data_IF_067823130907
#
_entry.id   IF_067823130907
#
_cell.length_a   1.000
_cell.length_b   1.000
_cell.length_c   1.000
_cell.angle_alpha   90.00
_cell.angle_beta   90.00
_cell.angle_gamma   90.00
#
_symmetry.space_group_name_H-M   'P 1'
#
loop_
_entity.id
_entity.type
_entity.pdbx_description
1 polymer ?
#
# COMPACT_ATOMS: atom_id res chain seq x y z
N UNK A 1 -3.63 -15.37 -19.18
CA UNK A 1 -5.27 -15.35 -20.01
C UNK A 1 -5.84 -15.84 -19.92
N UNK A 2 -5.98 -17.52 -20.50
CA UNK A 2 -7.19 -18.43 -20.04
C UNK A 2 -7.60 -18.45 -18.56
N UNK A 3 -6.68 -18.75 -17.84
CA UNK A 3 -7.11 -19.11 -16.45
C UNK A 3 -7.46 -17.81 -15.19
N UNK A 4 -7.39 -16.38 -15.81
CA UNK A 4 -7.85 -15.27 -15.29
C UNK A 4 -9.66 -14.91 -15.67
N UNK A 5 -9.92 -15.51 -16.93
CA UNK A 5 -11.57 -15.45 -17.09
C UNK A 5 -12.23 -16.76 -16.13
N UNK A 6 -11.56 -17.72 -15.56
CA UNK A 6 -12.82 -18.64 -15.05
C UNK A 6 -12.70 -18.35 -13.59
N UNK A 7 -11.66 -17.26 -12.72
CA UNK A 7 -11.81 -16.85 -10.97
C UNK A 7 -13.18 -15.74 -10.98
N UNK A 8 -13.29 -15.34 -12.32
CA UNK A 8 -14.32 -14.28 -12.13
C UNK A 8 -15.91 -14.40 -11.98
N UNK A 9 -15.82 -15.54 -12.30
CA UNK A 9 -17.42 -16.17 -12.55
C UNK A 9 -17.63 -16.71 -11.23
N UNK A 10 -16.42 -17.31 -10.93
CA UNK A 10 -16.73 -18.11 -9.28
C UNK A 10 -16.83 -16.96 -7.78
N UNK A 11 -16.22 -15.53 -8.34
CA UNK A 11 -16.36 -14.36 -7.34
C UNK A 11 -18.23 -14.18 -6.45
N UNK A 12 -18.95 -14.53 -7.58
CA UNK A 12 -20.15 -14.37 -7.29
C UNK A 12 -21.29 -15.05 -6.44
N UNK A 13 -20.76 -15.91 -6.07
CA UNK A 13 -21.20 -17.20 -5.83
C UNK A 13 -20.52 -17.37 -3.87
N UNK A 14 -19.74 -16.77 -4.03
CA UNK A 14 -19.25 -17.11 -2.69
C UNK A 14 -18.60 -15.41 -1.41
N UNK A 15 -20.12 -14.95 -1.56
CA UNK A 15 -20.69 -15.14 0.02
C UNK A 15 -20.08 -15.55 1.00
N UNK A 16 -19.37 -15.19 1.78
CA UNK A 16 -18.73 -15.09 3.17
C UNK A 16 -16.85 -16.08 2.84
N UNK A 17 -16.38 -15.93 3.81
CA UNK A 17 -14.71 -16.02 3.65
C UNK A 17 -13.96 -15.46 3.26
N UNK A 18 -13.11 -14.14 3.70
CA UNK A 18 -12.53 -12.82 3.60
C UNK A 18 -11.54 -13.11 4.55
N UNK A 19 -11.64 -14.45 5.40
CA UNK A 19 -10.56 -14.87 6.31
C UNK A 19 -9.28 -15.81 6.02
N UNK A 20 -9.09 -16.37 4.82
CA UNK A 20 -8.23 -17.75 5.14
C UNK A 20 -6.72 -16.97 4.12
N UNK A 21 -6.98 -16.02 4.04
CA UNK A 21 -5.56 -15.50 3.08
C UNK A 21 -4.48 -14.63 3.24
N UNK A 22 -4.70 -14.56 4.75
CA UNK A 22 -3.46 -13.71 5.58
C UNK A 22 -2.19 -14.12 4.73
N UNK A 23 -1.76 -13.17 3.97
CA UNK A 23 -0.49 -14.06 3.46
C UNK A 23 0.76 -13.99 4.83
N UNK A 24 1.66 -15.15 4.06
CA UNK A 24 2.85 -15.52 5.29
C UNK A 24 3.37 -14.10 5.91
N UNK A 25 3.50 -14.03 7.44
CA UNK A 25 3.94 -12.90 7.74
C UNK A 25 5.28 -12.83 7.34
N UNK A 26 5.70 -11.36 6.54
CA UNK A 26 6.88 -11.38 5.73
C UNK A 26 7.07 -12.32 4.60
N UNK A 27 6.12 -12.75 3.88
CA UNK A 27 6.23 -13.11 2.18
C UNK A 27 5.90 -11.72 1.60
N UNK A 28 7.31 -11.12 0.82
CA UNK A 28 6.79 -10.13 -0.60
C UNK A 28 5.99 -10.95 -1.41
N UNK A 29 4.89 -9.72 -1.58
CA UNK A 29 3.64 -9.91 -2.97
C UNK A 29 4.69 -9.45 -3.89
N UNK A 30 4.62 -10.20 -5.27
CA UNK A 30 4.90 -9.52 -6.46
C UNK A 30 3.78 -8.67 -6.91
N UNK A 31 4.21 -7.80 -8.06
CA UNK A 31 3.25 -7.31 -8.59
C UNK A 31 2.33 -7.21 -9.01
N UNK A 32 1.97 -8.73 -9.30
CA UNK A 32 1.27 -9.42 -9.85
C UNK A 32 0.14 -9.16 -8.77
N UNK A 33 0.51 -9.87 -7.51
CA UNK A 33 0.01 -10.49 -6.32
C UNK A 33 -0.60 -8.98 -6.24
N UNK A 34 -0.38 -8.45 -6.03
CA UNK A 34 -0.43 -6.51 -5.17
C UNK A 34 -1.61 -6.06 -6.46
N UNK A 35 -1.45 -6.15 -7.12
CA UNK A 35 -2.82 -5.71 -8.55
C UNK A 35 -3.46 -6.63 -8.48
N UNK A 36 -3.67 -8.07 -8.37
CA UNK A 36 -4.87 -8.80 -8.11
C UNK A 36 -5.34 -8.31 -6.32
N UNK A 37 -5.09 -8.08 -5.38
CA UNK A 37 -5.56 -7.79 -4.31
C UNK A 37 -6.14 -6.42 -4.46
N UNK A 38 -5.47 -5.40 -4.81
CA UNK A 38 -6.39 -4.15 -5.36
C UNK A 38 -7.49 -4.10 -6.32
N UNK A 39 -7.20 -4.99 -7.40
CA UNK A 39 -8.42 -4.94 -8.21
C UNK A 39 -9.36 -5.48 -7.74
N UNK A 40 -9.35 -6.39 -7.35
CA UNK A 40 -10.42 -7.57 -6.30
C UNK A 40 -10.92 -6.14 -5.36
N UNK A 41 -10.03 -5.75 -4.53
CA UNK A 41 -10.84 -4.79 -3.49
C UNK A 41 -12.09 -3.53 -4.33
N UNK A 42 -11.74 -3.12 -5.55
CA UNK A 42 -12.12 -2.18 -6.23
C UNK A 42 -13.70 -2.89 -6.73
N UNK A 43 -13.29 -4.10 -7.42
CA UNK A 43 -14.01 -4.66 -8.10
C UNK A 43 -15.24 -4.63 -7.37
N UNK A 44 -14.73 -5.17 -5.81
CA UNK A 44 -15.84 -5.53 -4.48
C UNK A 44 -16.46 -3.92 -4.52
N UNK A 45 -15.72 -3.12 -4.03
CA UNK A 45 -16.01 -2.04 -3.62
C UNK A 45 -17.26 -0.93 -4.53
N UNK A 46 -16.59 -0.95 -6.01
CA UNK A 46 -17.54 0.06 -6.71
C UNK A 46 -18.42 -1.02 -7.62
N UNK A 47 -18.76 -2.30 -7.96
CA UNK A 47 -19.08 -2.56 -8.42
C UNK A 47 -18.48 -3.15 -9.72
N UNK A 48 -17.76 -3.20 -9.95
CA UNK A 48 -17.10 -3.01 -11.42
C UNK A 48 -17.25 -3.96 -12.52
N UNK A 49 -17.83 -4.05 -13.19
CA UNK A 49 -17.91 -5.36 -14.61
C UNK A 49 -16.55 -5.57 -15.02
N UNK A 50 -16.99 -6.60 -15.91
CA UNK A 50 -15.60 -7.44 -16.05
C UNK A 50 -14.35 -6.87 -17.39
N UNK A 51 -15.16 -6.16 -18.12
CA UNK A 51 -14.37 -4.89 -19.01
C UNK A 51 -13.57 -4.36 -18.09
N UNK A 52 -14.12 -3.31 -17.12
CA UNK A 52 -13.11 -2.34 -15.97
C UNK A 52 -12.21 -3.13 -15.23
N UNK A 53 -12.55 -4.35 -14.91
CA UNK A 53 -12.08 -4.86 -14.11
C UNK A 53 -10.60 -5.65 -14.70
N UNK A 54 -10.18 -5.53 -15.91
CA UNK A 54 -9.62 -6.29 -16.71
C UNK A 54 -8.60 -4.48 -17.15
N UNK A 55 -9.16 -3.73 -17.61
CA UNK A 55 -8.44 -2.93 -17.46
C UNK A 55 -7.78 -2.76 -16.39
N UNK A 56 -8.28 -2.27 -15.65
CA UNK A 56 -7.66 -1.98 -14.04
C UNK A 56 -6.88 -2.48 -13.30
N UNK A 57 -6.83 -4.10 -14.11
CA UNK A 57 -5.85 -5.34 -13.54
C UNK A 57 -4.45 -4.39 -13.87
N UNK A 58 -4.93 -4.45 -15.41
CA UNK A 58 -3.37 -4.02 -15.82
C UNK A 58 -2.74 -2.88 -15.62
N UNK A 59 -3.52 -1.42 -15.49
CA UNK A 59 -3.16 -0.81 -14.76
C UNK A 59 -2.34 -0.41 -13.75
N UNK A 60 -3.26 -1.83 -12.73
CA UNK A 60 -2.57 -1.77 -11.02
C UNK A 60 -1.72 -2.31 -11.22
N UNK A 61 -1.02 -3.61 -12.48
CA UNK A 61 0.26 -4.37 -12.60
C UNK A 61 0.79 -2.90 -12.76
N UNK A 62 1.04 -2.42 -14.15
CA UNK A 62 1.88 -1.44 -14.00
C UNK A 62 2.39 -0.71 -13.12
N UNK A 63 1.46 0.11 -12.29
CA UNK A 63 1.90 0.99 -11.43
C UNK A 63 2.59 0.27 -10.15
N UNK A 64 2.00 -1.15 -10.30
CA UNK A 64 2.99 -1.91 -9.02
C UNK A 64 4.38 -2.20 -9.45
N UNK A 65 5.28 -2.42 -10.46
CA UNK A 65 5.82 -2.65 -11.43
C UNK A 65 6.58 -1.51 -11.26
N UNK A 66 6.21 -0.50 -11.79
CA UNK A 66 6.81 0.72 -11.56
C UNK A 66 7.38 1.42 -10.11
N UNK A 67 6.47 1.12 -9.46
CA UNK A 67 6.21 1.50 -7.66
C UNK A 67 7.48 0.86 -7.56
N UNK A 68 8.31 -1.22 -7.67
CA UNK A 68 9.32 -1.72 -7.29
C UNK A 68 10.25 -1.00 -7.74
N UNK A 69 10.57 -0.98 -9.13
CA UNK A 69 11.77 -0.95 -9.99
C UNK A 69 12.04 0.72 -9.48
N UNK A 70 11.13 1.54 -8.38
CA UNK A 70 12.14 3.23 -8.32
C UNK A 70 12.31 3.01 -6.85
N UNK A 71 12.18 2.19 -6.23
CA UNK A 71 11.95 1.97 -4.57
C UNK A 71 13.38 1.83 -4.43
N UNK A 72 13.98 3.56 -3.39
CA UNK A 72 15.38 4.16 -3.66
C UNK A 72 15.97 2.14 -2.39
N UNK A 73 17.31 2.03 -2.27
CA UNK A 73 18.13 0.88 -1.94
C UNK A 73 18.11 1.25 -0.57
N UNK A 74 17.40 0.58 0.32
CA UNK A 74 17.77 0.89 2.57
C UNK A 74 18.32 0.23 2.50
N UNK A 75 19.65 0.77 3.40
CA UNK A 75 19.87 -0.21 4.51
C UNK A 75 19.33 -0.92 5.52
N UNK A 76 19.65 -1.97 5.92
CA UNK A 76 19.38 -2.15 7.17
C UNK A 76 19.21 -1.37 8.60
N UNK A 77 18.12 -1.69 9.25
CA UNK A 77 18.43 -0.70 10.72
C UNK A 77 18.90 -0.69 11.46
N UNK A 78 19.55 -2.04 11.55
CA UNK A 78 20.71 -2.30 12.29
C UNK A 78 21.97 -1.78 11.60
N UNK A 79 22.29 -1.92 10.04
CA UNK A 79 23.36 -1.18 9.36
C UNK A 79 23.35 0.21 9.96
N UNK A 80 21.86 0.70 9.97
CA UNK A 80 22.48 2.55 10.37
C UNK A 80 22.84 2.53 11.86
N UNK A 81 22.11 1.89 12.35
CA UNK A 81 22.61 1.91 14.12
C UNK A 81 24.26 1.76 14.24
N UNK A 82 24.68 1.05 13.33
CA UNK A 82 26.53 0.78 13.23
C UNK A 82 27.61 1.91 12.63
N UNK A 83 26.61 2.72 11.87
CA UNK A 83 27.12 4.31 11.47
C UNK A 83 27.30 4.83 12.69
N UNK A 84 28.47 5.54 12.32
CA UNK A 84 29.15 6.87 12.91
C UNK A 84 28.02 7.77 12.97
N UNK A 85 27.95 8.85 13.84
CA UNK A 85 26.94 10.03 13.67
C UNK A 85 27.45 10.68 12.35
N UNK A 86 28.33 11.06 11.73
CA UNK A 86 28.59 12.06 10.86
C UNK A 86 28.08 11.17 9.44
N UNK A 87 28.14 9.74 8.68
CA UNK A 87 28.20 8.70 7.99
C UNK A 87 26.57 8.91 8.44
N UNK A 88 25.59 8.56 9.48
CA UNK A 88 24.43 8.76 9.42
C UNK A 88 23.44 9.71 8.84
N UNK A 89 24.17 11.11 9.44
CA UNK A 89 23.73 12.44 8.37
C UNK A 89 23.65 12.85 7.29
N UNK A 90 24.87 12.07 6.70
CA UNK A 90 25.02 12.12 5.19
C UNK A 90 23.99 10.95 4.91
N UNK A 91 24.35 10.44 5.09
CA UNK A 91 22.91 9.19 4.35
C UNK A 91 21.25 9.66 4.68
N UNK A 92 21.41 10.07 6.09
CA UNK A 92 19.59 10.57 5.91
C UNK A 92 19.51 12.30 5.03
N UNK A 93 20.87 13.02 4.95
CA UNK A 93 20.62 13.66 4.04
C UNK A 93 20.48 13.11 2.45
N UNK A 94 21.13 12.31 1.91
CA UNK A 94 20.63 11.70 0.82
C UNK A 94 19.24 10.98 0.96
N UNK A 95 19.29 10.31 1.65
CA UNK A 95 17.69 9.65 1.82
C UNK A 95 16.76 11.06 1.76
N UNK A 96 16.94 12.12 2.20
CA UNK A 96 15.03 13.14 2.06
C UNK A 96 15.75 14.13 0.71
N UNK A 97 16.78 13.94 0.11
CA UNK A 97 16.89 14.32 -1.32
C UNK A 97 16.41 13.68 -2.45
N UNK A 98 16.98 12.04 -1.93
CA UNK A 98 16.12 11.25 -3.08
C UNK A 98 14.51 10.94 -2.60
N UNK A 99 14.29 11.36 -1.05
CA UNK A 99 13.01 11.43 -0.93
C UNK A 99 11.89 12.51 -1.25
N UNK A 100 12.28 13.72 -2.23
CA UNK A 100 11.72 15.03 -2.74
C UNK A 100 11.53 14.22 -4.07
N UNK A 101 12.91 13.95 -4.63
CA UNK A 101 12.72 13.91 -5.70
C UNK A 101 11.64 12.73 -6.38
N UNK A 102 11.76 11.51 -5.42
CA UNK A 102 10.43 10.54 -5.53
C UNK A 102 9.02 10.83 -4.99
N UNK A 103 8.99 11.89 -4.26
CA UNK A 103 7.33 12.45 -3.76
C UNK A 103 6.76 13.12 -4.95
N UNK A 104 8.09 13.88 -5.76
CA UNK A 104 7.06 14.77 -6.95
C UNK A 104 7.02 13.56 -8.34
N UNK A 105 7.63 12.41 -8.41
CA UNK A 105 7.14 11.65 -9.67
C UNK A 105 6.30 10.79 -8.84
N UNK A 106 6.16 10.56 -7.70
CA UNK A 106 4.61 10.24 -6.75
C UNK A 106 3.82 10.76 -7.29
N UNK A 107 3.57 12.20 -7.30
CA UNK A 107 2.26 13.29 -7.27
C UNK A 107 2.17 12.83 -8.88
N UNK A 108 2.92 13.32 -9.95
CA UNK A 108 2.53 12.85 -11.32
C UNK A 108 1.94 11.26 -11.75
N UNK A 109 2.71 10.64 -10.88
CA UNK A 109 2.05 8.99 -11.22
C UNK A 109 0.64 9.19 -11.19
N UNK A 110 -0.10 9.59 -9.70
CA UNK A 110 -0.94 9.42 -8.38
C UNK A 110 -1.88 10.28 -9.80
N UNK A 111 -1.89 11.25 -10.32
CA UNK A 111 -2.24 12.24 -11.31
C UNK A 111 -2.24 11.23 -12.54
N UNK A 112 -1.35 10.52 -13.76
CA UNK A 112 -1.69 9.87 -14.45
C UNK A 112 -2.41 8.41 -14.32
N UNK A 113 -2.42 8.18 -12.92
CA UNK A 113 -3.25 6.84 -13.12
C UNK A 113 -4.41 7.71 -12.29
N UNK A 114 -4.82 8.53 -11.61
CA UNK A 114 -6.31 8.93 -11.35
C UNK A 114 -6.84 9.42 -12.93
N UNK A 115 -5.94 9.97 -14.01
CA UNK A 115 -6.81 10.05 -15.10
C UNK A 115 -7.26 8.77 -15.78
N UNK A 116 -6.38 7.79 -15.87
CA UNK A 116 -6.68 6.59 -16.60
C UNK A 116 -7.68 5.95 -15.60
N UNK A 117 -7.95 5.71 -14.21
CA UNK A 117 -8.98 5.14 -13.66
C UNK A 117 -10.30 5.98 -14.04
N UNK A 118 -10.33 7.33 -14.59
CA UNK A 118 -11.42 7.85 -14.77
C UNK A 118 -12.20 7.28 -16.32
N UNK A 119 -10.84 7.00 -16.98
CA UNK A 119 -11.69 6.20 -18.38
C UNK A 119 -11.92 4.68 -18.16
N UNK A 120 -11.48 4.31 -17.16
CA UNK A 120 -11.95 2.86 -17.15
C UNK A 120 -13.53 2.89 -16.11
N UNK A 121 -13.30 3.75 -15.44
CA UNK A 121 -14.73 4.00 -13.95
C UNK A 121 -15.93 4.46 -14.69
N UNK A 122 -16.70 4.36 -14.59
CA UNK A 122 -18.46 5.57 -14.54
C UNK A 122 -17.95 6.21 -13.98
N UNK A 123 -18.85 7.24 -14.29
CA UNK A 123 -18.69 8.50 -13.33
C UNK A 123 -18.78 8.51 -11.83
N UNK A 124 -20.11 7.88 -12.02
CA UNK A 124 -20.46 7.24 -10.29
C UNK A 124 -19.52 6.71 -10.03
N UNK A 125 -18.94 5.29 -10.14
CA UNK A 125 -17.88 4.78 -9.69
C UNK A 125 -16.60 5.78 -9.42
N UNK A 126 -15.97 6.30 -10.28
CA UNK A 126 -15.31 7.73 -10.24
C UNK A 126 -15.58 8.36 -9.01
N UNK A 127 -16.31 9.07 -8.67
CA UNK A 127 -17.10 9.87 -8.09
C UNK A 127 -17.23 8.79 -6.55
N UNK A 128 -17.62 8.09 -6.16
CA UNK A 128 -17.23 7.49 -4.92
C UNK A 128 -15.67 7.27 -4.61
N UNK A 129 -15.35 6.56 -5.76
CA UNK A 129 -12.98 6.68 -5.50
C UNK A 129 -12.63 8.08 -5.24
N UNK A 130 -13.45 9.00 -5.49
CA UNK A 130 -12.58 10.45 -5.14
C UNK A 130 -12.97 10.68 -3.66
N UNK A 131 -14.43 10.24 -3.41
CA UNK A 131 -14.94 10.48 -1.89
C UNK A 131 -13.88 10.15 -0.84
N UNK A 132 -13.67 8.81 -1.29
CA UNK A 132 -12.82 7.14 -0.32
C UNK A 132 -11.64 8.16 -0.35
N UNK A 133 -11.19 8.50 -1.54
CA UNK A 133 -9.72 8.96 -1.46
C UNK A 133 -9.21 10.21 -0.85
N UNK A 134 -10.32 11.33 -0.86
CA UNK A 134 -10.44 12.41 0.33
C UNK A 134 -10.70 11.76 1.79
N UNK A 135 -11.07 11.01 2.07
CA UNK A 135 -11.43 10.68 3.48
C UNK A 135 -10.48 9.84 3.95
N UNK A 136 -9.62 9.00 3.18
CA UNK A 136 -8.40 8.77 3.14
C UNK A 136 -7.61 9.70 3.39
N UNK A 137 -7.04 10.60 2.98
CA UNK A 137 -6.17 12.30 3.12
C UNK A 137 -7.00 12.87 4.60
N UNK A 138 -8.34 12.95 4.34
CA UNK A 138 -8.30 13.70 5.84
C UNK A 138 -7.99 12.74 6.59
N UNK A 139 -8.20 11.63 7.03
CA UNK A 139 -7.99 10.80 8.15
C UNK A 139 -6.15 10.57 8.51
N UNK A 140 -5.72 10.73 6.76
CA UNK A 140 -4.21 10.88 7.20
C UNK A 140 -3.69 12.25 7.61
N UNK A 141 -4.21 13.50 7.75
CA UNK A 141 -3.43 14.84 7.66
C UNK A 141 -4.35 14.77 9.19
N UNK A 142 -5.44 14.15 9.82
CA UNK A 142 -5.74 14.45 11.44
C UNK A 142 -4.77 13.89 12.19
N UNK A 143 -4.82 14.72 13.13
CA UNK A 143 -3.82 14.75 14.29
C UNK A 143 -3.97 13.58 15.07
N UNK A 144 -2.70 12.09 14.62
CA UNK A 144 -2.46 11.04 15.65
C UNK A 144 -3.24 11.24 16.89
N UNK A 145 -4.76 10.97 17.22
CA UNK A 145 -4.95 10.53 18.31
C UNK A 145 -4.08 9.77 19.31
N UNK A 146 -3.17 10.90 20.84
CA UNK A 146 -2.43 9.94 21.36
C UNK A 146 -3.16 8.81 21.70
N UNK A 147 -2.69 7.48 21.53
CA UNK A 147 -3.16 6.47 22.11
C UNK A 147 -2.69 6.10 23.58
N UNK A 148 -3.63 6.17 24.02
CA UNK A 148 -3.54 6.37 26.01
C UNK A 148 -2.20 5.00 26.05
N UNK A 149 -0.85 5.72 26.91
CA UNK A 149 0.14 4.79 27.37
C UNK A 149 0.08 3.92 27.93
N UNK A 150 0.25 2.62 27.41
CA UNK A 150 -0.10 1.16 27.90
C UNK A 150 1.01 1.83 28.67
N UNK A 151 0.38 1.28 30.35
CA UNK A 151 1.85 1.22 31.16
C UNK A 151 2.63 0.09 30.93
N UNK A 152 3.62 -0.08 30.85
CA UNK A 152 4.71 -0.51 30.56
C UNK A 152 5.05 -1.50 31.88
N UNK A 153 4.17 -2.45 31.89
CA UNK A 153 4.09 -3.13 32.82
C UNK A 153 5.44 -4.30 32.34
N UNK A 154 6.48 -4.06 33.05
CA UNK A 154 7.69 -4.87 33.08
C UNK A 154 7.12 -5.87 34.42
N UNK A 155 7.48 -6.88 34.20
CA UNK A 155 7.20 -8.14 35.35
C UNK A 155 8.56 -8.07 35.53
N UNK A 156 9.13 -7.93 36.66
CA UNK A 156 9.83 -9.08 37.62
C UNK A 156 11.26 -8.50 36.99
N UNK A 157 12.78 -7.63 38.02
CA UNK A 157 13.71 -8.11 38.84
C UNK A 157 13.37 -7.61 40.05
N UNK A 158 13.31 -7.62 41.10
CA UNK A 158 13.95 -8.44 41.95
C UNK A 158 14.85 -7.59 42.81
N UNK A 159 14.41 -6.69 44.06
CA UNK A 159 15.09 -6.39 44.75
C UNK A 159 16.20 -7.41 45.73
N UNK A 160 17.49 -7.35 45.13
CA UNK A 160 18.81 -7.88 45.95
C UNK A 160 18.86 -6.95 46.88
N UNK A 161 18.58 -6.87 47.93
CA UNK A 161 19.35 -6.44 49.65
C UNK A 161 19.86 -7.01 49.44
N UNK A 162 21.24 -7.36 49.83
CA UNK A 162 22.40 -7.16 50.75
C UNK A 162 23.44 -6.58 50.67
#
# INVERSE_FOLDING_TARGET
>A
MKKLILFLTTLLCLGIQAEAQRPERGKRLSPEEMAEQRTAYMVQKYGLNQEQTNRLFELNKQQMEQMMQQRPPRISRDSLRKMDKEARKAYQKTMKEQGKNLFEKMKEREEAYRKALQEILTAEQFAAFEKDEQARRERREAPRQRRPERPRDFPGEGEDDF
#
